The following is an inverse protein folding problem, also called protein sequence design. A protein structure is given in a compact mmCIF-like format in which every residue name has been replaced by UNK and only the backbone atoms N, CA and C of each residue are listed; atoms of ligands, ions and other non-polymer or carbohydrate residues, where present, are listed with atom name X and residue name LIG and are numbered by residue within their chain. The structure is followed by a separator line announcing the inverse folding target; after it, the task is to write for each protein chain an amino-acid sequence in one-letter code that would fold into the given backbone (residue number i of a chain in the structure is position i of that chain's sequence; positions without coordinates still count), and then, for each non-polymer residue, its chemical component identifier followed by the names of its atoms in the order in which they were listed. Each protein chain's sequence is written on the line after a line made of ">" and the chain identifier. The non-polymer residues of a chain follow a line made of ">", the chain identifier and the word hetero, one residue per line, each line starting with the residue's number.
data_IF_015472968234
#
_entry.id   IF_015472968234
#
_cell.length_a   1.000
_cell.length_b   1.000
_cell.length_c   1.000
_cell.angle_alpha   90.00
_cell.angle_beta   90.00
_cell.angle_gamma   90.00
#
_symmetry.space_group_name_H-M   'P 1'
#
loop_
_entity.id
_entity.type
_entity.pdbx_description
1 polymer ?
#
# COMPACT_ATOMS: atom_id res chain seq x y z
N UNK A 1 -10.36 1.21 -18.13
CA UNK A 1 -9.29 0.23 -16.95
C UNK A 1 -8.86 0.47 -15.68
N UNK A 2 -9.32 0.04 -14.95
CA UNK A 2 -8.48 0.36 -13.32
C UNK A 2 -7.08 -0.91 -13.45
N UNK A 3 -5.86 -0.37 -12.25
CA UNK A 3 -4.97 -0.68 -12.11
C UNK A 3 -4.76 -2.48 -11.70
N UNK A 4 -6.23 -2.75 -11.56
CA UNK A 4 -6.04 -4.01 -10.96
C UNK A 4 -6.78 -4.97 -12.25
N UNK A 5 -7.35 -4.36 -12.78
CA UNK A 5 -7.38 -5.20 -13.93
C UNK A 5 -6.38 -5.12 -15.15
N UNK A 6 -5.63 -4.19 -15.13
CA UNK A 6 -4.45 -4.78 -15.56
C UNK A 6 -3.77 -5.60 -15.36
N UNK A 7 -3.62 -6.14 -14.18
CA UNK A 7 -2.69 -6.56 -13.50
C UNK A 7 -3.20 -8.08 -13.92
N UNK A 8 -4.66 -8.24 -13.82
CA UNK A 8 -5.13 -9.46 -13.81
C UNK A 8 -5.32 -10.05 -15.04
N UNK A 9 -5.18 -9.14 -16.13
CA UNK A 9 -4.93 -9.40 -17.93
C UNK A 9 -3.28 -9.64 -17.46
N UNK A 10 -2.41 -9.16 -17.25
CA UNK A 10 -0.82 -9.35 -17.57
C UNK A 10 -1.41 -10.70 -17.15
N UNK A 11 -1.32 -10.89 -15.83
CA UNK A 11 -1.40 -12.75 -15.19
C UNK A 11 -2.11 -13.57 -15.97
N UNK A 12 -2.81 -12.90 -16.64
CA UNK A 12 -3.27 -14.36 -17.97
C UNK A 12 -2.88 -14.32 -18.99
N UNK A 13 -1.92 -13.45 -20.06
CA UNK A 13 -1.18 -13.29 -21.01
C UNK A 13 0.43 -13.52 -20.47
N UNK A 14 0.89 -13.61 -19.37
CA UNK A 14 2.48 -14.16 -18.99
C UNK A 14 2.93 -15.00 -19.10
N UNK A 15 1.84 -16.57 -18.98
CA UNK A 15 2.24 -17.89 -19.59
C UNK A 15 2.24 -18.06 -20.88
N UNK A 16 1.30 -17.45 -21.82
CA UNK A 16 1.21 -17.26 -23.34
C UNK A 16 1.90 -16.80 -23.99
N UNK A 17 2.71 -15.43 -23.38
CA UNK A 17 3.47 -14.54 -23.95
C UNK A 17 5.11 -15.63 -23.97
N UNK A 18 5.27 -16.32 -22.65
CA UNK A 18 6.67 -16.95 -21.96
C UNK A 18 6.61 -18.04 -23.18
N UNK A 19 5.55 -19.05 -23.86
CA UNK A 19 5.71 -20.14 -24.49
C UNK A 19 5.73 -19.63 -26.02
N UNK A 20 5.34 -18.71 -26.53
CA UNK A 20 4.79 -18.27 -27.77
C UNK A 20 6.27 -18.38 -28.26
N UNK A 21 6.12 -18.46 -29.86
CA UNK A 21 7.24 -18.15 -30.66
C UNK A 21 7.59 -16.84 -31.21
N UNK A 22 8.81 -16.10 -31.58
CA UNK A 22 8.72 -14.83 -32.12
C UNK A 22 7.88 -14.10 -32.47
N UNK A 23 6.63 -15.08 -33.85
CA UNK A 23 5.99 -14.06 -34.53
C UNK A 23 4.66 -13.93 -33.54
N UNK A 24 4.36 -15.20 -32.55
CA UNK A 24 3.36 -15.14 -31.73
C UNK A 24 3.39 -14.10 -30.74
N UNK A 25 4.55 -13.84 -29.89
CA UNK A 25 4.69 -12.70 -29.42
C UNK A 25 4.55 -11.50 -29.45
N UNK A 26 4.93 -11.25 -31.00
CA UNK A 26 4.60 -9.80 -31.41
C UNK A 26 3.25 -9.69 -31.53
N UNK A 27 2.56 -10.48 -31.88
CA UNK A 27 1.01 -10.37 -32.34
C UNK A 27 0.31 -10.15 -30.51
N UNK A 28 0.58 -10.89 -29.45
CA UNK A 28 0.43 -11.11 -27.93
C UNK A 28 0.82 -9.86 -27.42
N UNK A 29 2.02 -9.15 -28.03
CA UNK A 29 2.56 -7.57 -26.99
C UNK A 29 1.44 -6.76 -27.77
N UNK A 30 1.10 -6.81 -28.98
CA UNK A 30 0.65 -5.92 -29.67
C UNK A 30 -0.97 -5.02 -28.90
N UNK A 31 -1.58 -6.66 -28.97
CA UNK A 31 -3.16 -6.70 -28.13
C UNK A 31 -2.86 -6.81 -27.02
N UNK A 32 -1.94 -6.73 -25.96
CA UNK A 32 -1.64 -5.97 -24.83
C UNK A 32 -1.38 -4.71 -24.63
N UNK A 33 -0.34 -3.83 -25.49
CA UNK A 33 -0.97 -2.70 -25.94
C UNK A 33 -1.78 -1.74 -26.02
N UNK A 34 -2.48 -2.80 -26.76
CA UNK A 34 -3.91 -2.23 -27.65
C UNK A 34 -4.95 -2.25 -25.90
N UNK A 35 -5.28 -3.12 -25.43
CA UNK A 35 -5.98 -3.43 -24.47
C UNK A 35 -5.77 -2.03 -23.26
N UNK A 36 -4.58 -2.37 -23.06
CA UNK A 36 -3.93 -2.03 -21.37
C UNK A 36 -3.32 0.03 -21.16
N UNK A 37 -3.09 0.45 -22.89
CA UNK A 37 -2.41 1.22 -23.19
C UNK A 37 -1.47 1.70 -22.94
N UNK A 38 -0.41 0.83 -22.75
CA UNK A 38 0.85 0.12 -22.45
C UNK A 38 1.83 0.28 -23.65
N UNK A 39 3.15 1.37 -23.65
CA UNK A 39 4.34 1.70 -24.36
C UNK A 39 4.63 0.27 -24.16
N UNK A 40 5.09 0.18 -26.27
CA UNK A 40 5.86 -1.50 -26.59
C UNK A 40 6.90 -1.70 -25.27
N UNK A 41 7.63 -0.51 -25.00
CA UNK A 41 8.70 -1.02 -24.02
C UNK A 41 8.73 -1.26 -22.96
N UNK A 42 7.75 -0.87 -22.31
CA UNK A 42 7.48 -0.94 -20.80
C UNK A 42 6.29 -2.19 -21.26
N UNK A 43 5.61 -2.49 -21.40
CA UNK A 43 5.03 -3.89 -21.72
C UNK A 43 6.18 -5.16 -22.28
N UNK A 44 7.02 -4.97 -22.70
CA UNK A 44 8.05 -6.06 -22.86
C UNK A 44 8.82 -6.07 -21.33
N UNK A 45 9.31 -5.13 -21.14
CA UNK A 45 9.56 -5.12 -19.28
C UNK A 45 9.20 -6.06 -18.47
N UNK A 46 7.75 -6.22 -18.97
CA UNK A 46 7.02 -6.21 -17.77
C UNK A 46 6.93 -7.78 -18.23
N UNK A 47 5.99 -8.50 -19.32
CA UNK A 47 6.25 -9.91 -19.66
C UNK A 47 7.51 -10.78 -19.56
N UNK A 48 8.85 -10.03 -19.80
CA UNK A 48 10.17 -10.26 -19.63
C UNK A 48 10.71 -10.50 -18.12
N UNK A 49 9.75 -9.83 -17.43
CA UNK A 49 10.30 -9.48 -16.03
C UNK A 49 9.63 -10.77 -15.02
N UNK A 50 10.23 -10.67 -13.78
CA UNK A 50 9.64 -11.71 -12.80
C UNK A 50 8.44 -12.39 -12.93
N UNK A 51 8.19 -13.55 -12.83
CA UNK A 51 6.68 -13.81 -12.70
C UNK A 51 5.65 -13.14 -12.01
N UNK A 52 4.37 -12.31 -13.04
CA UNK A 52 3.25 -12.09 -11.97
C UNK A 52 2.42 -12.86 -11.00
N UNK A 53 3.90 -13.92 -9.92
CA UNK A 53 2.74 -14.30 -8.93
C UNK A 53 1.99 -13.41 -7.91
N UNK A 54 0.99 -14.37 -7.65
CA UNK A 54 0.33 -13.60 -6.28
C UNK A 54 1.80 -13.42 -5.67
N UNK A 55 1.71 -11.88 -5.26
CA UNK A 55 2.79 -11.32 -3.83
C UNK A 55 2.79 -12.54 -3.06
N UNK A 56 3.66 -13.54 -2.73
CA UNK A 56 3.90 -14.39 -1.53
C UNK A 56 3.61 -13.10 -0.81
N UNK A 57 2.84 -13.00 0.36
CA UNK A 57 3.08 -12.14 1.01
C UNK A 57 3.74 -12.01 2.02
N UNK A 58 5.09 -11.01 1.82
CA UNK A 58 6.17 -11.08 2.21
C UNK A 58 6.21 -10.77 3.97
N UNK A 59 6.05 -12.68 4.08
CA UNK A 59 6.00 -12.72 5.58
C UNK A 59 6.97 -11.62 6.27
N UNK A 60 6.42 -10.13 6.44
CA UNK A 60 7.10 -9.30 7.36
C UNK A 60 7.45 -9.35 8.63
N UNK A 61 8.79 -10.09 8.92
CA UNK A 61 8.88 -10.95 10.16
C UNK A 61 8.65 -8.87 10.55
N UNK A 62 8.44 -9.52 11.69
CA UNK A 62 8.52 -8.43 12.47
C UNK A 62 9.73 -7.78 13.06
N UNK A 63 10.22 -6.64 13.31
CA UNK A 63 11.80 -6.41 13.35
C UNK A 63 11.41 -6.35 14.83
N UNK A 64 12.47 -6.99 15.29
CA UNK A 64 13.09 -7.35 16.91
C UNK A 64 13.51 -6.07 17.12
N UNK A 65 12.39 -5.75 18.51
CA UNK A 65 12.08 -4.51 19.07
C UNK A 65 14.08 -4.06 19.66
N UNK A 66 14.49 -3.01 19.19
CA UNK A 66 15.86 -2.37 19.46
C UNK A 66 16.11 -1.85 21.20
N UNK A 67 15.10 -1.53 21.40
CA UNK A 67 14.80 -1.21 23.05
C UNK A 67 13.85 -2.39 24.04
N UNK A 68 14.82 -2.29 25.11
CA UNK A 68 14.51 -2.93 26.26
C UNK A 68 13.07 -2.08 26.69
N UNK A 69 12.30 -3.82 27.22
CA UNK A 69 10.38 -3.25 27.39
C UNK A 69 10.60 -1.67 28.23
N UNK A 70 11.32 -1.59 29.37
CA UNK A 70 11.52 -0.81 30.36
C UNK A 70 11.90 0.82 29.54
N UNK A 71 12.47 0.82 28.38
CA UNK A 71 11.88 2.09 27.50
C UNK A 71 11.07 2.41 27.13
N UNK A 72 10.48 1.31 26.37
CA UNK A 72 9.26 1.45 25.55
C UNK A 72 8.36 2.07 26.49
N UNK A 73 8.31 1.92 27.94
CA UNK A 73 6.82 1.80 29.01
C UNK A 73 7.38 3.71 29.03
N UNK A 74 8.35 3.86 29.36
CA UNK A 74 8.94 5.37 29.41
C UNK A 74 8.65 5.77 28.26
N UNK A 75 9.08 5.82 26.63
CA UNK A 75 8.22 6.20 25.87
C UNK A 75 6.96 6.64 25.83
N UNK A 76 6.38 5.68 26.13
CA UNK A 76 5.11 5.62 26.64
C UNK A 76 3.87 6.28 27.20
N UNK A 77 4.85 6.43 28.19
CA UNK A 77 4.40 7.70 29.41
C UNK A 77 4.17 9.17 28.86
N UNK A 78 5.91 9.03 28.22
CA UNK A 78 6.35 10.30 27.98
C UNK A 78 4.88 10.67 26.70
N UNK A 79 4.41 9.52 25.56
CA UNK A 79 3.56 10.26 24.85
C UNK A 79 2.38 10.47 25.26
N UNK A 80 1.83 9.88 26.12
CA UNK A 80 0.46 10.10 27.05
C UNK A 80 0.64 11.72 27.45
N UNK A 81 1.58 12.02 28.22
CA UNK A 81 1.62 13.02 29.38
C UNK A 81 2.06 14.14 27.69
N UNK A 82 2.29 14.03 26.57
CA UNK A 82 2.13 14.83 25.47
C UNK A 82 1.24 14.85 24.77
N UNK A 83 0.19 13.85 24.30
CA UNK A 83 -0.54 13.95 24.01
C UNK A 83 -2.10 14.62 25.00
N UNK A 84 -2.31 14.17 25.88
CA UNK A 84 -2.14 14.86 27.27
C UNK A 84 -2.58 16.75 27.46
N UNK A 85 -1.36 17.16 26.97
CA UNK A 85 -0.89 18.55 27.02
C UNK A 85 -1.61 19.28 25.75
N UNK A 86 -1.28 18.40 24.55
CA UNK A 86 -2.23 18.48 23.24
C UNK A 86 -3.68 18.77 23.34
N UNK A 87 -4.19 17.86 24.23
CA UNK A 87 -5.74 17.51 23.95
C UNK A 87 -6.14 19.05 24.93
N UNK A 88 -5.67 19.22 26.43
CA UNK A 88 -5.78 20.10 27.51
C UNK A 88 -5.89 21.53 26.69
N UNK A 89 -5.31 21.72 25.18
CA UNK A 89 -5.91 23.26 24.80
C UNK A 89 -7.94 23.62 24.20
N UNK A 90 -8.45 22.49 24.50
CA UNK A 90 -10.08 22.57 24.33
C UNK A 90 -10.26 23.06 25.41
N UNK A 91 -10.21 23.18 26.98
CA UNK A 91 -10.85 23.95 27.67
C UNK A 91 -11.07 25.00 28.23
N UNK A 92 -11.11 26.27 27.22
CA UNK A 92 -11.56 26.80 27.82
C UNK A 92 -12.22 27.89 26.55
N UNK A 93 -13.41 27.96 26.22
CA UNK A 93 -14.15 28.94 25.83
C UNK A 93 -15.71 28.03 25.62
N UNK A 94 -16.55 27.97 27.02
CA UNK A 94 -17.97 28.74 27.12
C UNK A 94 -18.41 28.28 28.28
N UNK A 95 -18.78 29.36 29.27
CA UNK A 95 -19.62 29.24 29.91
C UNK A 95 -21.07 29.40 29.12
N UNK A 96 -22.39 28.81 30.00
CA UNK A 96 -23.60 29.68 30.74
C UNK A 96 -24.02 28.82 31.44
N UNK A 97 -24.39 29.30 32.52
CA UNK A 97 -25.91 29.37 33.34
C UNK A 97 -26.30 28.34 34.26
N UNK A 98 -26.03 28.38 35.70
CA UNK A 98 -26.42 28.09 36.89
C UNK A 98 -26.46 29.17 37.51
N UNK A 99 -28.04 29.80 37.41
CA UNK A 99 -28.49 30.68 38.72
C UNK A 99 -29.93 30.10 39.42
N UNK A 100 -29.60 29.96 40.75
CA UNK A 100 -30.39 29.87 41.91
C UNK A 100 -29.40 30.26 43.15
N UNK A 101 -29.95 31.05 43.92
CA UNK A 101 -30.82 30.54 44.82
C UNK A 101 -31.96 31.37 45.52
N UNK A 102 -33.18 30.71 46.41
CA UNK A 102 -34.18 31.21 47.10
C UNK A 102 -35.26 31.71 46.51
#
# INVERSE_FOLDING_TARGET
>A
MSRTSRWEYLRAVYPRYRRADRGTKQVILNEFCANTGYHRKYAIRLLNGPPPERKRAVVRRPRTPSYSPVVVLVLAAVWVWAAAAIAGRCASKRCCRSGSPG
#
